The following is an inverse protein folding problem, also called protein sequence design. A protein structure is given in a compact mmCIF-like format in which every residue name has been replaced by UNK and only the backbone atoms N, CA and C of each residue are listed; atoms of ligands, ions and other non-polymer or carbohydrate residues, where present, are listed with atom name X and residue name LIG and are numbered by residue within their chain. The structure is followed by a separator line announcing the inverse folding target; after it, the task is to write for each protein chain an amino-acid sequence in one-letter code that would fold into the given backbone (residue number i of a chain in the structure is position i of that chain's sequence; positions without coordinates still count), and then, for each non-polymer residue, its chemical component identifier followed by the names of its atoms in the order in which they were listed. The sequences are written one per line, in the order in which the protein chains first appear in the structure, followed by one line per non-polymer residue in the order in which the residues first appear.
data_IF_804040099417
#
_entry.id   IF_804040099417
#
_cell.length_a   1.000
_cell.length_b   1.000
_cell.length_c   1.000
_cell.angle_alpha   90.00
_cell.angle_beta   90.00
_cell.angle_gamma   90.00
#
_symmetry.space_group_name_H-M   'P 1'
#
loop_
_entity.id
_entity.type
_entity.pdbx_description
1 polymer ?
#
# COMPACT_ATOMS: atom_id res chain seq x y z
N UNK A 1 -1.27 10.15 -5.43
CA UNK A 1 -0.56 9.06 -4.83
C UNK A 1 -0.77 9.40 -2.75
N UNK A 2 -1.42 8.07 -2.23
CA UNK A 2 -1.54 7.75 -0.38
C UNK A 2 -0.01 8.26 0.07
N UNK A 3 0.11 9.54 0.55
CA UNK A 3 1.57 10.26 1.34
C UNK A 3 1.62 9.95 2.87
N UNK A 4 0.63 9.52 3.45
CA UNK A 4 0.89 9.13 4.72
C UNK A 4 -0.61 8.66 5.04
N UNK A 5 -0.12 7.96 5.84
CA UNK A 5 -1.22 6.94 6.62
C UNK A 5 -1.42 6.79 8.53
N UNK A 6 -2.79 6.66 9.01
CA UNK A 6 -2.80 6.77 10.14
C UNK A 6 -2.96 5.55 10.86
N UNK A 7 -2.68 4.60 11.83
CA UNK A 7 -3.41 3.57 12.67
C UNK A 7 -3.69 4.00 14.07
N UNK A 8 -4.18 4.35 14.88
CA UNK A 8 -4.92 4.52 16.01
C UNK A 8 -4.02 6.16 16.24
N UNK A 9 -3.38 6.23 17.09
CA UNK A 9 -2.49 7.31 17.28
C UNK A 9 -1.50 7.94 16.38
N UNK A 10 -0.84 6.73 15.44
CA UNK A 10 0.59 6.76 14.81
C UNK A 10 0.27 7.18 13.63
N UNK A 11 0.73 8.23 13.50
CA UNK A 11 0.87 8.99 11.80
C UNK A 11 2.00 9.01 11.04
N UNK A 12 2.49 8.20 9.86
CA UNK A 12 3.54 7.57 9.36
C UNK A 12 3.51 9.10 7.79
N UNK A 13 4.13 9.17 7.83
CA UNK A 13 4.87 9.89 6.33
C UNK A 13 6.09 9.67 5.37
N UNK A 14 5.21 9.23 4.44
CA UNK A 14 6.87 8.21 3.56
C UNK A 14 7.95 9.21 3.58
N UNK A 15 8.01 10.72 3.20
CA UNK A 15 9.68 10.95 3.41
C UNK A 15 10.24 10.65 4.64
N UNK A 16 9.47 10.48 5.76
CA UNK A 16 10.54 9.92 6.55
C UNK A 16 11.49 9.18 6.31
N UNK A 17 12.33 8.92 7.11
CA UNK A 17 13.44 8.46 7.35
C UNK A 17 12.89 6.99 8.13
N UNK A 18 13.18 5.94 7.88
CA UNK A 18 12.26 4.52 8.41
C UNK A 18 11.28 4.81 8.26
N UNK A 19 10.28 5.19 7.93
CA UNK A 19 8.68 5.06 7.57
C UNK A 19 8.48 3.55 7.01
N UNK A 20 7.82 2.94 8.34
CA UNK A 20 7.17 1.72 7.68
C UNK A 20 5.53 1.83 7.84
N UNK A 21 4.58 1.12 7.13
CA UNK A 21 3.10 0.45 7.32
C UNK A 21 2.96 -0.82 8.11
N UNK A 22 1.96 -1.00 8.58
CA UNK A 22 1.39 -1.79 9.25
C UNK A 22 0.65 -3.04 8.28
N UNK A 23 1.51 -4.26 8.40
CA UNK A 23 0.92 -5.22 7.45
C UNK A 23 0.38 -6.39 7.82
N UNK A 24 -0.86 -6.67 8.13
CA UNK A 24 -1.69 -8.18 8.17
C UNK A 24 -0.52 -9.49 7.68
N UNK A 25 -0.07 -10.33 8.46
CA UNK A 25 0.01 -11.12 8.41
C UNK A 25 -1.03 -12.34 8.62
N UNK A 26 -0.38 -14.17 7.98
CA UNK A 26 -1.47 -14.70 7.40
C UNK A 26 -1.91 -15.33 9.09
N UNK A 27 -1.22 -14.96 10.03
CA UNK A 27 -1.55 -15.33 11.32
C UNK A 27 -2.52 -14.13 12.14
N UNK A 28 -2.59 -13.20 11.55
CA UNK A 28 -3.63 -12.15 11.49
C UNK A 28 -2.71 -10.81 12.98
N UNK A 29 -1.68 -11.17 12.77
CA UNK A 29 -0.90 -10.10 13.65
C UNK A 29 -0.05 -9.21 12.89
N UNK A 30 -0.01 -8.20 13.14
CA UNK A 30 0.36 -6.53 12.44
C UNK A 30 2.01 -6.82 12.68
N UNK A 31 2.37 -6.65 11.22
CA UNK A 31 4.15 -6.25 11.36
C UNK A 31 4.24 -5.29 10.74
N UNK A 32 5.09 -4.04 10.86
CA UNK A 32 5.48 -2.85 10.54
C UNK A 32 6.71 -3.19 9.31
N UNK A 33 6.59 -2.66 8.40
CA UNK A 33 7.55 -3.14 7.15
C UNK A 33 8.06 -1.93 6.34
N UNK A 34 9.64 -1.59 6.48
CA UNK A 34 9.94 -0.43 5.65
C UNK A 34 8.98 -0.26 4.79
N UNK A 35 8.30 0.92 4.31
CA UNK A 35 7.12 1.73 2.81
C UNK A 35 8.35 1.94 2.37
N UNK A 36 8.59 0.84 0.93
CA UNK A 36 9.33 1.35 0.06
C UNK A 36 10.94 2.18 0.15
N UNK A 37 11.27 2.69 -0.61
CA UNK A 37 12.35 3.54 -0.61
C UNK A 37 12.22 5.23 -1.05
N UNK A 38 13.46 6.12 -0.18
CA UNK A 38 13.45 7.21 -0.32
C UNK A 38 14.51 7.50 -1.13
N UNK A 39 14.32 8.51 -1.46
CA UNK A 39 15.25 9.21 -2.86
C UNK A 39 16.46 9.13 -2.25
N UNK A 40 17.14 9.19 -1.01
CA UNK A 40 18.45 9.68 -0.36
C UNK A 40 19.26 8.13 -0.59
N UNK A 41 18.17 7.18 0.02
CA UNK A 41 18.87 5.40 0.27
C UNK A 41 19.40 5.47 -0.97
N UNK A 42 20.57 4.15 -0.35
CA UNK A 42 21.50 3.93 -1.35
C UNK A 42 21.09 2.07 -1.67
N UNK A 43 20.28 1.84 -1.99
CA UNK A 43 19.81 0.43 -2.53
C UNK A 43 19.24 0.40 -3.51
N UNK A 44 18.87 -1.32 -3.51
CA UNK A 44 18.36 -1.75 -5.32
C UNK A 44 16.54 -1.32 -5.20
N UNK A 45 16.01 -1.45 -4.19
CA UNK A 45 14.89 -1.09 -4.14
C UNK A 45 14.54 -0.35 -5.07
N UNK A 46 13.01 -0.07 -5.75
CA UNK A 46 12.37 0.89 -6.40
C UNK A 46 12.41 1.89 -5.74
N UNK A 47 12.68 2.97 -6.26
CA UNK A 47 12.38 4.41 -5.46
C UNK A 47 10.78 4.55 -5.68
N UNK A 48 10.29 4.88 -4.19
CA UNK A 48 9.15 5.96 -4.12
C UNK A 48 8.64 4.47 -3.56
N UNK A 49 6.98 5.23 -3.23
CA UNK A 49 6.77 4.10 -1.69
C UNK A 49 5.26 3.30 -2.44
N UNK A 50 5.18 3.65 -4.20
CA UNK A 50 4.09 2.76 -4.68
C UNK A 50 4.12 2.28 -5.76
N UNK A 51 3.07 1.40 -5.81
CA UNK A 51 3.37 -0.02 -7.11
C UNK A 51 2.12 0.17 -8.05
N UNK A 52 2.10 0.57 -8.59
CA UNK A 52 0.75 0.91 -9.72
C UNK A 52 0.25 -0.69 -10.07
N UNK A 53 -0.79 -0.78 -10.26
CA UNK A 53 -1.43 -2.21 -10.48
C UNK A 53 -1.01 -2.68 -11.87
N UNK A 54 -1.24 -1.62 -13.08
CA UNK A 54 -1.01 -2.67 -14.41
C UNK A 54 0.53 -2.81 -14.60
N UNK A 55 1.66 -2.15 -13.90
CA UNK A 55 3.06 -2.36 -13.60
C UNK A 55 2.79 -4.02 -12.74
N UNK A 56 2.39 -4.36 -11.87
CA UNK A 56 1.93 -5.74 -11.30
C UNK A 56 2.04 -6.70 -12.20
N UNK A 57 0.96 -6.28 -13.40
CA UNK A 57 -0.24 -7.41 -13.65
C UNK A 57 1.15 -7.43 -15.13
N UNK A 58 1.99 -6.55 -15.26
CA UNK A 58 3.16 -6.59 -16.71
C UNK A 58 4.11 -7.03 -16.05
N UNK A 59 3.78 -7.47 -14.63
CA UNK A 59 5.42 -8.26 -14.47
C UNK A 59 6.58 -7.45 -14.26
N UNK A 60 6.53 -6.40 -14.17
CA UNK A 60 7.24 -5.50 -13.76
C UNK A 60 8.36 -5.55 -12.46
N UNK A 61 7.27 -6.30 -11.76
CA UNK A 61 8.05 -6.44 -10.52
C UNK A 61 8.59 -8.04 -9.78
N UNK A 62 8.30 -8.62 -11.24
CA UNK A 62 8.34 -10.67 -10.70
C UNK A 62 9.58 -10.70 -10.08
N UNK A 63 10.74 -10.12 -10.46
CA UNK A 63 12.23 -10.15 -10.22
C UNK A 63 12.15 -10.76 -8.26
N UNK A 64 11.46 -9.20 -8.09
CA UNK A 64 11.16 -8.89 -6.30
C UNK A 64 10.67 -9.89 -5.24
N UNK A 65 10.17 -11.23 -6.33
CA UNK A 65 9.17 -12.27 -5.54
C UNK A 65 7.91 -11.46 -5.22
N UNK A 66 7.46 -10.66 -5.24
CA UNK A 66 6.01 -9.63 -5.15
C UNK A 66 4.73 -10.14 -4.47
N UNK A 67 4.58 -10.01 -3.47
CA UNK A 67 3.33 -10.70 -2.52
C UNK A 67 2.71 -9.47 -2.27
N UNK A 68 1.12 -9.69 -2.26
CA UNK A 68 0.00 -9.07 -1.92
C UNK A 68 -0.35 -9.03 -0.82
N UNK A 69 -0.06 -8.05 0.28
CA UNK A 69 -0.39 -7.81 1.36
C UNK A 69 -1.52 -7.13 1.89
N UNK A 70 -2.38 -7.15 2.80
CA UNK A 70 -2.99 -6.31 3.47
C UNK A 70 -2.41 -4.74 4.64
N UNK A 71 -2.53 -4.18 3.84
CA UNK A 71 -2.00 -2.63 4.95
C UNK A 71 -3.44 -2.34 5.90
N UNK A 72 -3.38 -2.26 7.33
CA UNK A 72 -4.04 -2.46 7.75
C UNK A 72 -4.08 -0.82 8.52
N UNK A 73 -4.84 0.31 8.07
CA UNK A 73 -4.69 1.47 8.32
C UNK A 73 -6.00 2.26 8.54
N UNK A 74 -6.23 2.95 9.56
CA UNK A 74 -7.37 3.85 9.73
C UNK A 74 -8.17 5.18 8.94
N UNK A 75 -6.66 5.94 8.54
CA UNK A 75 -7.02 6.69 7.19
C UNK A 75 -5.36 7.12 6.62
N UNK A 76 -6.15 7.44 5.15
CA UNK A 76 -4.74 7.68 4.55
C UNK A 76 -4.66 9.23 4.42
N UNK A 77 -3.68 9.84 3.74
CA UNK A 77 -3.74 10.85 3.46
C UNK A 77 -3.21 11.25 1.93
N UNK A 78 -3.77 12.28 1.04
CA UNK A 78 -4.07 12.54 -0.60
C UNK A 78 -3.67 14.19 -0.73
N UNK A 79 -2.36 14.47 -1.30
CA UNK A 79 -2.51 16.06 -1.85
C UNK A 79 -2.65 16.37 -3.44
N UNK A 80 -3.18 17.36 -3.44
CA UNK A 80 -3.94 17.87 -4.59
C UNK A 80 -2.69 18.76 -5.44
N UNK A 81 -2.68 19.17 -6.35
CA UNK A 81 -1.84 19.79 -7.39
C UNK A 81 -1.06 20.85 -6.38
N UNK A 82 -1.74 21.59 -5.66
CA UNK A 82 -1.60 23.24 -4.75
C UNK A 82 -0.75 22.56 -3.74
N UNK A 83 -0.98 21.07 -3.15
CA UNK A 83 -0.17 20.67 -2.08
C UNK A 83 -1.02 20.88 -0.52
N UNK A 84 -2.65 21.12 -0.92
CA UNK A 84 -3.27 20.97 0.01
C UNK A 84 -3.49 19.56 0.57
N UNK A 85 -3.59 18.72 1.62
CA UNK A 85 -3.55 17.87 2.26
C UNK A 85 -4.97 17.62 2.28
N UNK A 86 -5.39 16.31 2.37
CA UNK A 86 -6.84 15.98 2.81
C UNK A 86 -6.60 14.40 3.04
N UNK A 87 -7.22 14.02 4.19
CA UNK A 87 -7.42 12.71 4.99
C UNK A 87 -8.43 12.09 4.69
N UNK A 88 -8.85 10.91 4.44
CA UNK A 88 -9.58 10.14 3.84
C UNK A 88 -10.15 9.39 5.19
N UNK A 89 -11.31 8.72 5.56
CA UNK A 89 -11.14 7.65 6.30
C UNK A 89 -11.12 6.25 6.08
N UNK A 90 -11.21 5.28 6.03
CA UNK A 90 -11.35 3.84 5.65
C UNK A 90 -12.62 2.99 6.30
N UNK A 91 -13.65 2.69 5.99
CA UNK A 91 -14.51 1.66 6.87
C UNK A 91 -14.11 0.69 7.44
N UNK A 92 -14.80 -0.09 7.88
CA UNK A 92 -14.48 -1.03 8.64
C UNK A 92 -14.49 -2.08 7.88
N UNK A 93 -13.62 -2.51 7.95
CA UNK A 93 -13.37 -4.06 7.01
C UNK A 93 -12.32 -3.74 5.61
N UNK A 94 -12.24 -2.48 5.55
CA UNK A 94 -11.54 -2.19 4.43
C UNK A 94 -10.08 -2.08 4.63
N UNK A 95 -9.13 -1.93 3.57
CA UNK A 95 -7.46 -2.06 3.85
C UNK A 95 -6.94 -1.99 2.35
N UNK A 96 -5.94 -0.90 2.76
CA UNK A 96 -4.94 -0.59 1.32
C UNK A 96 -4.33 -1.59 0.87
N UNK A 97 -4.33 -2.48 -0.32
CA UNK A 97 -3.94 -3.30 -1.10
C UNK A 97 -2.06 -2.61 -0.95
N UNK A 98 -1.27 -3.79 -0.25
CA UNK A 98 0.16 -3.39 -0.29
C UNK A 98 0.93 -4.88 -1.34
N UNK A 99 2.15 -4.48 -1.59
CA UNK A 99 2.86 -5.20 -2.72
C UNK A 99 4.11 -5.06 -1.23
N UNK A 100 4.56 -6.81 -0.71
CA UNK A 100 5.69 -6.85 -0.46
C UNK A 100 6.92 -7.42 -1.49
N UNK A 101 8.16 -6.57 -1.72
CA UNK A 101 8.80 -7.11 -2.43
C UNK A 101 9.92 -7.63 -2.08
N UNK A 102 10.76 -8.27 -2.24
CA UNK A 102 12.04 -8.88 -1.48
C UNK A 102 13.44 -8.92 -1.87
N UNK A 103 14.43 -8.19 -1.28
CA UNK A 103 15.77 -8.36 -2.15
C UNK A 103 16.52 -8.77 -1.42
N UNK A 104 17.31 -9.74 -1.71
CA UNK A 104 18.11 -10.31 -0.38
C UNK A 104 17.61 -10.76 0.83
N UNK A 105 16.51 -11.10 0.83
CA UNK A 105 15.96 -11.65 2.30
C UNK A 105 15.45 -10.46 2.60
N UNK A 106 15.59 -9.05 2.14
CA UNK A 106 14.94 -7.55 2.89
C UNK A 106 13.57 -7.44 1.94
N UNK A 107 13.03 -7.04 2.75
CA UNK A 107 11.00 -6.95 2.58
C UNK A 107 10.81 -5.62 2.44
N UNK A 108 10.60 -5.26 1.66
CA UNK A 108 9.60 -3.62 1.75
C UNK A 108 8.42 -3.71 1.27
N UNK A 109 7.41 -2.73 1.67
CA UNK A 109 6.12 -2.68 1.24
C UNK A 109 6.03 -1.40 0.53
N UNK A 110 5.16 -1.67 -0.59
CA UNK A 110 4.57 -0.91 -1.25
C UNK A 110 3.16 -0.42 -1.60
N UNK A 111 2.94 0.57 -1.49
CA UNK A 111 1.15 0.85 -1.57
C UNK A 111 0.95 0.94 -3.31
N UNK A 112 -0.40 -0.77 -3.25
CA UNK A 112 -0.40 -0.38 -5.03
C UNK A 112 -1.59 0.77 -5.28
N UNK A 113 -1.91 1.29 -6.20
CA UNK A 113 -1.95 2.46 -6.55
C UNK A 113 -2.99 2.05 -8.17
N UNK A 114 -3.77 3.01 -8.26
CA UNK A 114 -5.05 2.34 -9.08
C UNK A 114 -4.95 3.61 -9.46
N UNK A 115 -6.00 4.38 -11.21
CA UNK A 115 -6.50 5.48 -11.34
C UNK A 115 -7.45 5.50 -10.41
N UNK A 116 -7.57 6.78 -9.89
CA UNK A 116 -8.52 7.29 -9.34
C UNK A 116 -10.24 7.63 -9.91
N UNK A 117 -11.16 7.16 -9.16
CA UNK A 117 -12.70 7.36 -9.79
C UNK A 117 -12.87 8.53 -10.19
N UNK A 118 -13.52 9.13 -11.03
CA UNK A 118 -13.97 10.40 -11.41
C UNK A 118 -14.20 11.58 -10.04
N UNK A 119 -14.57 11.32 -9.17
CA UNK A 119 -15.05 11.80 -7.94
C UNK A 119 -13.77 12.28 -6.72
N UNK A 120 -13.11 11.30 -7.55
CA UNK A 120 -11.58 11.45 -6.45
C UNK A 120 -10.28 12.30 -7.60
N UNK A 121 -10.49 11.97 -8.75
CA UNK A 121 -9.37 12.62 -10.08
C UNK A 121 -9.39 13.82 -9.79
N UNK A 122 -10.05 14.55 -8.71
CA UNK A 122 -9.93 15.98 -8.52
C UNK A 122 -8.77 16.47 -7.84
N UNK A 123 -8.86 15.38 -6.79
CA UNK A 123 -7.95 15.04 -5.98
C UNK A 123 -6.14 15.06 -6.05
N UNK A 124 -6.25 14.09 -6.67
CA UNK A 124 -4.73 13.26 -7.22
C UNK A 124 -5.59 12.55 -7.94
N UNK A 125 -4.71 11.90 -9.38
CA UNK A 125 -4.90 10.96 -10.49
C UNK A 125 -4.98 9.22 -9.69
N UNK A 126 -3.90 8.95 -9.46
CA UNK A 126 -3.52 8.12 -8.52
C UNK A 126 -4.47 7.81 -7.21
N UNK A 127 -5.03 6.53 -6.73
CA UNK A 127 -5.55 6.33 -5.60
C UNK A 127 -5.10 5.38 -4.89
N UNK A 128 -4.60 4.94 -3.70
CA UNK A 128 -4.59 3.83 -2.98
C UNK A 128 -5.42 2.39 -3.58
N UNK A 129 -5.18 1.59 -3.85
CA UNK A 129 -6.51 0.52 -4.44
C UNK A 129 -6.67 -0.10 -2.58
N UNK A 130 -7.79 0.08 -2.30
CA UNK A 130 -9.03 0.17 -1.55
C UNK A 130 -9.82 -1.20 -1.70
N UNK A 131 -9.59 -2.43 -0.69
CA UNK A 131 -9.99 -3.63 -0.71
C UNK A 131 -11.07 -3.92 0.41
N UNK A 132 -12.21 -4.63 0.31
CA UNK A 132 -12.89 -5.18 1.32
C UNK A 132 -12.40 -6.14 1.70
N UNK A 133 -12.08 -6.52 3.09
CA UNK A 133 -11.65 -8.07 3.36
C UNK A 133 -12.44 -9.10 3.55
N UNK A 134 -14.07 -8.43 3.49
CA UNK A 134 -15.16 -9.76 3.24
C UNK A 134 -14.68 -9.81 1.83
N UNK A 135 -14.49 -9.20 0.79
CA UNK A 135 -14.41 -10.06 -0.61
C UNK A 135 -13.15 -10.57 -0.88
N UNK A 136 -12.38 -10.28 -0.30
CA UNK A 136 -10.51 -11.31 -0.16
C UNK A 136 -11.71 -12.54 0.52
N UNK A 137 -12.07 -12.90 1.53
CA UNK A 137 -12.26 -14.12 2.11
C UNK A 137 -13.56 -15.01 1.52
N UNK A 138 -14.17 -14.42 0.74
CA UNK A 138 -15.12 -14.66 -0.25
C UNK A 138 -14.70 -15.63 -1.20
N UNK A 139 -13.41 -14.47 -2.06
CA UNK A 139 -12.50 -15.24 -2.68
C UNK A 139 -11.94 -16.54 -2.55
N UNK A 140 -11.12 -16.28 -1.57
CA UNK A 140 -10.33 -17.58 -0.53
C UNK A 140 -11.40 -18.70 -0.77
N UNK A 141 -12.44 -18.85 -0.01
CA UNK A 141 -13.98 -19.76 -0.38
C UNK A 141 -13.67 -20.14 -1.11
N UNK A 142 -13.99 -19.27 -2.13
CA UNK A 142 -14.48 -19.35 -3.69
C UNK A 142 -13.87 -20.61 -4.41
N UNK A 143 -12.17 -20.25 -4.48
CA UNK A 143 -11.39 -20.73 -5.26
C UNK A 143 -9.71 -21.30 -4.63
N UNK A 144 -9.53 -21.51 -3.41
CA UNK A 144 -8.58 -21.37 -2.73
C UNK A 144 -7.64 -20.15 -2.91
N UNK A 145 -7.32 -19.56 -3.85
CA UNK A 145 -6.54 -18.78 -3.70
C UNK A 145 -6.42 -17.61 -2.84
N UNK A 146 -5.18 -17.48 -2.11
CA UNK A 146 -4.43 -16.42 -1.35
C UNK A 146 -5.19 -14.95 -1.71
N UNK A 147 -5.26 -14.49 -1.50
CA UNK A 147 -5.55 -13.12 -1.84
C UNK A 147 -4.49 -12.07 -1.18
N UNK A 148 -3.96 -12.62 -0.26
CA UNK A 148 -3.09 -12.16 0.81
C UNK A 148 -3.75 -11.84 2.23
#
# INVERSE_FOLDING_TARGET
MCGAIQLQDTKVFFPHPNAKLPVRKRDGEIEWVTWGKRREEICAFPEGGWARLSSIKDGRWTRMTPKPVQIVVERFMEKDAEGQRYWFDLEEGEFIQGLLAFINGEARVYVVTQEAEPQTAMIHPRWPRILQRDDVDASRVGNAVSAA
#
